data_IF_131149434161
#
_entry.id   IF_131149434161
#
_cell.length_a   1.000
_cell.length_b   1.000
_cell.length_c   1.000
_cell.angle_alpha   90.00
_cell.angle_beta   90.00
_cell.angle_gamma   90.00
#
_symmetry.space_group_name_H-M   'P 1'
#
loop_
_entity.id
_entity.type
_entity.pdbx_description
1 polymer ?
#
# COMPACT_ATOMS: atom_id res chain seq x y z
N UNK A 1 -15.56 8.10 3.08
CA UNK A 1 -15.86 7.08 4.35
C UNK A 1 -16.81 8.33 4.94
N UNK A 2 -18.21 8.34 5.39
CA UNK A 2 -19.00 9.10 6.22
C UNK A 2 -18.96 7.97 7.32
N UNK A 3 -18.35 9.16 8.67
CA UNK A 3 -18.12 8.24 9.53
C UNK A 3 -19.63 8.26 10.14
N UNK A 4 -19.88 6.84 10.79
CA UNK A 4 -21.00 6.82 11.22
C UNK A 4 -21.00 7.45 12.88
N UNK A 5 -21.42 8.17 13.23
CA UNK A 5 -21.06 9.16 14.56
C UNK A 5 -21.10 8.18 15.92
N UNK A 6 -21.69 7.02 15.68
CA UNK A 6 -21.76 5.81 16.41
C UNK A 6 -20.31 4.94 16.97
N UNK A 7 -19.65 5.17 16.17
CA UNK A 7 -17.79 4.75 16.29
C UNK A 7 -16.83 6.00 16.70
N UNK A 8 -17.17 6.87 16.73
CA UNK A 8 -16.43 8.31 16.80
C UNK A 8 -15.65 8.03 18.16
N UNK A 9 -14.75 8.30 18.56
CA UNK A 9 -14.25 8.03 19.96
C UNK A 9 -13.54 9.50 20.32
N UNK A 10 -12.80 9.71 19.32
CA UNK A 10 -12.69 11.14 20.14
C UNK A 10 -12.18 12.49 18.24
N UNK A 11 -11.88 13.52 18.44
CA UNK A 11 -11.77 14.63 17.68
C UNK A 11 -10.15 15.28 18.34
N UNK A 12 -9.25 14.82 18.01
CA UNK A 12 -7.71 15.33 17.85
C UNK A 12 -6.62 15.52 16.89
N UNK A 13 -5.87 16.34 16.74
CA UNK A 13 -4.41 16.57 16.00
C UNK A 13 -4.86 16.59 14.68
N UNK A 14 -6.18 16.98 14.25
CA UNK A 14 -6.68 17.22 12.80
C UNK A 14 -7.22 15.85 12.02
N UNK A 15 -7.42 14.71 13.29
CA UNK A 15 -8.33 13.40 12.97
C UNK A 15 -8.95 13.28 13.51
N UNK A 16 -10.07 12.62 13.05
CA UNK A 16 -11.54 11.74 13.66
C UNK A 16 -10.99 10.82 13.79
N UNK A 17 -11.39 10.09 15.08
CA UNK A 17 -10.66 8.65 15.69
C UNK A 17 -11.66 7.76 16.10
N UNK A 18 -11.85 6.83 15.06
CA UNK A 18 -13.48 5.91 14.71
C UNK A 18 -12.41 4.29 15.11
N UNK A 19 -13.24 3.67 16.28
CA UNK A 19 -12.96 2.15 16.39
C UNK A 19 -13.75 1.52 14.98
N UNK A 20 -12.97 0.46 14.54
CA UNK A 20 -13.27 0.05 13.44
C UNK A 20 -13.38 -1.68 13.25
N UNK A 21 -13.93 -2.37 12.71
CA UNK A 21 -13.73 -3.71 12.66
C UNK A 21 -12.38 -3.88 11.83
N UNK A 22 -11.87 -5.18 11.50
CA UNK A 22 -11.15 -5.51 10.25
C UNK A 22 -12.08 -5.52 9.00
N UNK A 23 -11.93 -4.66 7.82
CA UNK A 23 -12.36 -4.45 6.75
C UNK A 23 -12.36 -5.89 5.91
N UNK A 24 -11.56 -6.81 6.24
CA UNK A 24 -11.78 -7.74 5.23
C UNK A 24 -12.02 -9.05 5.80
N UNK A 25 -12.77 -8.95 7.30
CA UNK A 25 -13.13 -10.06 7.80
C UNK A 25 -14.74 -9.89 8.89
N UNK A 26 -14.63 -8.66 8.54
CA UNK A 26 -15.58 -7.51 9.63
C UNK A 26 -15.82 -8.33 11.12
N UNK A 27 -14.86 -8.48 11.87
CA UNK A 27 -14.48 -8.57 13.15
C UNK A 27 -13.87 -7.80 13.97
N UNK A 28 -13.85 -7.46 15.13
CA UNK A 28 -13.16 -6.84 15.52
C UNK A 28 -11.47 -6.99 16.11
N UNK A 29 -10.31 -6.60 15.94
CA UNK A 29 -8.77 -6.86 16.28
C UNK A 29 -8.96 -7.24 17.19
N UNK A 30 -7.74 -8.01 17.69
CA UNK A 30 -7.95 -9.01 18.52
C UNK A 30 -6.67 -9.36 19.75
N UNK A 31 -5.24 -8.50 18.92
CA UNK A 31 -4.28 -8.44 18.84
C UNK A 31 -3.54 -7.07 19.19
N UNK A 32 -3.16 -6.52 20.07
CA UNK A 32 -2.54 -5.66 19.99
C UNK A 32 -1.29 -5.49 20.01
N UNK A 33 -0.44 -4.70 18.69
CA UNK A 33 1.21 -5.08 18.46
C UNK A 33 2.06 -4.70 19.17
N UNK A 34 1.52 -2.78 19.39
CA UNK A 34 2.29 -1.99 20.05
C UNK A 34 1.52 -0.73 19.30
N UNK A 35 2.33 0.37 19.82
CA UNK A 35 2.20 1.84 19.19
C UNK A 35 2.80 2.11 18.13
N UNK A 36 2.71 2.78 17.48
CA UNK A 36 3.47 3.68 16.30
C UNK A 36 3.13 5.54 16.16
N UNK A 37 4.18 6.12 15.77
CA UNK A 37 3.85 7.49 15.16
C UNK A 37 4.28 8.53 16.56
N UNK A 38 4.21 9.58 16.45
CA UNK A 38 4.67 10.70 17.53
C UNK A 38 5.65 10.29 17.98
N UNK A 39 5.39 10.28 19.43
CA UNK A 39 6.51 10.13 21.13
C UNK A 39 7.32 8.55 20.28
N UNK A 40 6.08 7.34 20.30
CA UNK A 40 6.57 6.10 19.84
C UNK A 40 7.37 6.52 18.41
N UNK A 41 7.26 6.96 17.68
CA UNK A 41 8.45 6.54 16.92
C UNK A 41 9.75 8.09 17.30
N UNK A 42 11.15 8.04 16.41
CA UNK A 42 12.79 8.31 17.30
C UNK A 42 12.50 9.75 16.87
N UNK A 43 12.02 10.24 15.34
CA UNK A 43 12.14 11.10 14.90
C UNK A 43 10.98 12.14 15.25
N UNK A 44 9.96 11.78 16.24
CA UNK A 44 8.49 12.30 16.49
C UNK A 44 7.72 12.18 14.99
N UNK A 45 7.43 11.48 14.23
CA UNK A 45 6.54 11.59 13.06
C UNK A 45 5.71 10.53 12.76
N UNK A 46 4.91 11.14 12.02
CA UNK A 46 3.25 10.34 12.62
C UNK A 46 2.45 11.00 13.51
N UNK A 47 1.25 9.92 13.54
CA UNK A 47 0.00 10.07 14.46
C UNK A 47 -0.09 9.10 15.35
N UNK A 48 0.65 9.11 16.64
CA UNK A 48 0.64 8.43 17.91
C UNK A 48 -0.70 7.32 17.52
N UNK A 49 -0.74 5.81 17.65
CA UNK A 49 -1.36 4.71 17.54
C UNK A 49 -1.37 3.93 17.86
N UNK A 50 -1.84 3.12 18.92
CA UNK A 50 -2.14 1.96 18.91
C UNK A 50 -2.56 0.82 17.71
N UNK A 51 -1.64 0.11 17.48
CA UNK A 51 -1.31 -0.83 16.74
C UNK A 51 -1.98 -2.43 16.77
N UNK A 52 -3.37 -2.54 16.15
CA UNK A 52 -3.97 -4.01 16.26
C UNK A 52 -3.14 -4.73 15.03
N UNK A 53 -3.70 -6.18 15.47
CA UNK A 53 -3.90 -7.25 14.25
C UNK A 53 -5.45 -7.54 14.52
N UNK A 54 -5.88 -8.10 13.42
CA UNK A 54 -7.03 -9.12 13.30
C UNK A 54 -6.84 -10.66 13.50
N UNK A 55 -7.32 -11.59 14.27
CA UNK A 55 -6.61 -12.57 14.74
C UNK A 55 -7.57 -13.66 13.61
N UNK A 56 -8.71 -13.38 12.58
CA UNK A 56 -8.97 -14.25 11.30
C UNK A 56 -7.83 -14.16 10.42
N UNK A 57 -7.34 -12.66 9.81
CA UNK A 57 -6.28 -12.48 8.46
C UNK A 57 -5.04 -12.22 8.82
N UNK A 58 -5.01 -11.80 10.07
CA UNK A 58 -3.58 -11.00 10.12
C UNK A 58 -3.49 -9.66 10.02
N UNK A 59 -4.60 -9.02 9.33
CA UNK A 59 -4.66 -7.56 8.95
C UNK A 59 -4.09 -6.64 9.80
N UNK A 60 -2.91 -5.66 9.96
CA UNK A 60 -2.30 -4.79 10.60
C UNK A 60 -3.42 -3.48 10.45
N UNK A 61 -3.57 -2.83 11.30
CA UNK A 61 -3.91 -0.94 11.30
C UNK A 61 -3.77 -0.08 12.77
N UNK A 62 -4.17 0.91 12.69
CA UNK A 62 -4.95 1.85 14.22
C UNK A 62 -6.10 1.26 14.45
N UNK A 63 -6.17 0.98 15.53
CA UNK A 63 -7.39 1.14 16.16
C UNK A 63 -7.78 1.85 17.85
N UNK A 64 -8.23 2.99 17.91
CA UNK A 64 -8.63 3.77 16.78
C UNK A 64 -8.43 3.89 15.59
N UNK A 65 -8.70 4.37 14.26
CA UNK A 65 -8.48 4.25 13.18
C UNK A 65 -8.38 6.37 13.14
N UNK A 66 -7.05 7.16 12.92
CA UNK A 66 -7.04 8.45 12.48
C UNK A 66 -7.59 8.63 11.20
N UNK A 67 -8.55 9.38 10.66
CA UNK A 67 -9.49 9.03 9.60
C UNK A 67 -9.36 10.86 9.66
N UNK A 68 -8.58 11.71 8.47
CA UNK A 68 -8.31 13.03 8.21
C UNK A 68 -9.55 13.47 8.51
N UNK A 69 -9.31 14.66 8.99
CA UNK A 69 -10.87 15.46 9.21
C UNK A 69 -10.64 16.59 8.33
N UNK A 70 -9.64 16.93 7.19
CA UNK A 70 -9.90 17.40 5.84
C UNK A 70 -10.08 16.76 4.55
N UNK A 71 -10.62 15.88 5.27
CA UNK A 71 -10.81 14.72 3.63
C UNK A 71 -9.59 14.12 2.41
N UNK A 72 -10.00 13.45 2.38
CA UNK A 72 -8.83 12.54 1.46
C UNK A 72 -7.80 13.50 0.84
N UNK A 73 -8.63 13.95 -0.09
CA UNK A 73 -8.30 14.62 -1.32
C UNK A 73 -6.74 15.50 -0.49
N UNK A 74 -7.38 16.10 0.29
CA UNK A 74 -6.01 17.53 1.40
C UNK A 74 -5.11 15.80 2.23
N UNK A 75 -5.53 14.92 2.36
CA UNK A 75 -4.08 14.07 3.42
C UNK A 75 -3.59 13.78 1.94
N UNK A 76 -3.83 13.19 0.77
CA UNK A 76 -3.16 12.91 -0.47
C UNK A 76 -2.20 13.81 -0.86
N UNK A 77 -3.10 15.26 -0.99
CA UNK A 77 -1.78 16.38 -1.62
C UNK A 77 -0.18 16.21 -0.98
N UNK A 78 0.21 15.59 -1.35
CA UNK A 78 1.63 15.86 -0.87
C UNK A 78 2.78 16.59 -1.12
N UNK A 79 3.46 17.08 -0.78
CA UNK A 79 4.82 17.65 -1.26
C UNK A 79 5.40 17.39 -2.53
N UNK A 80 5.34 17.81 -3.62
CA UNK A 80 5.82 16.95 -4.74
C UNK A 80 7.51 17.49 -4.45
N UNK A 81 8.01 18.71 -4.58
CA UNK A 81 9.27 19.25 -4.34
C UNK A 81 9.81 18.27 -3.42
N UNK A 82 9.59 17.71 -2.29
CA UNK A 82 10.41 17.09 -0.90
C UNK A 82 9.94 15.68 -1.43
N UNK A 83 8.79 15.07 -2.26
CA UNK A 83 8.90 13.63 -2.75
C UNK A 83 10.01 13.49 -4.22
N UNK A 84 10.62 14.49 -4.74
CA UNK A 84 11.35 14.25 -5.79
C UNK A 84 12.20 14.38 -5.51
N UNK A 85 12.85 15.17 -4.65
CA UNK A 85 14.47 15.41 -3.67
C UNK A 85 14.67 13.56 -3.20
N UNK A 86 14.12 12.91 -2.85
CA UNK A 86 14.33 12.15 -2.26
C UNK A 86 14.40 10.37 -3.36
N UNK A 87 13.82 10.82 -4.09
CA UNK A 87 13.28 9.59 -5.29
C UNK A 87 14.46 9.59 -6.21
N UNK A 88 15.05 8.45 -6.96
CA UNK A 88 15.70 8.43 -8.18
C UNK A 88 14.82 7.84 -9.22
N UNK A 89 14.62 9.08 -10.32
CA UNK A 89 13.68 8.67 -11.37
C UNK A 89 14.23 7.66 -12.38
N UNK A 90 15.40 7.15 -12.19
CA UNK A 90 15.63 6.35 -13.61
C UNK A 90 15.66 5.05 -13.12
N UNK A 91 15.85 4.32 -11.99
CA UNK A 91 15.77 3.36 -11.56
C UNK A 91 13.91 3.20 -11.29
N UNK A 92 13.09 3.96 -11.07
CA UNK A 92 11.88 3.62 -11.17
C UNK A 92 11.52 3.46 -12.49
N UNK A 93 12.16 4.05 -13.22
CA UNK A 93 11.51 3.83 -14.31
C UNK A 93 11.70 2.60 -15.30
N UNK A 94 13.03 2.83 -15.25
CA UNK A 94 13.47 1.36 -15.26
C UNK A 94 12.24 -0.40 -15.04
N UNK A 95 11.95 -0.19 -13.52
CA UNK A 95 11.06 -0.95 -13.12
C UNK A 95 9.53 -0.62 -13.84
N UNK A 96 9.58 0.18 -13.70
CA UNK A 96 7.78 0.40 -14.45
C UNK A 96 8.17 -0.25 -16.12
N UNK A 97 9.20 0.05 -17.12
CA UNK A 97 9.15 -0.93 -17.91
C UNK A 97 8.76 -2.53 -17.85
N UNK A 98 9.62 -2.62 -17.23
CA UNK A 98 9.68 -4.57 -16.79
C UNK A 98 8.41 -4.92 -16.25
N UNK A 99 7.58 -3.92 -15.42
CA UNK A 99 6.52 -4.22 -15.21
C UNK A 99 5.90 -3.97 -16.61
N UNK A 100 5.62 -3.25 -17.05
CA UNK A 100 5.18 -3.13 -18.83
C UNK A 100 4.62 -4.07 -19.32
N UNK A 101 6.25 -4.65 -19.71
CA UNK A 101 6.23 -6.27 -19.86
C UNK A 101 5.49 -7.12 -19.75
N UNK A 102 6.08 -7.60 -18.43
CA UNK A 102 5.35 -8.39 -17.55
C UNK A 102 3.46 -8.30 -17.65
N UNK A 103 2.57 -7.40 -17.78
CA UNK A 103 1.39 -7.29 -18.14
C UNK A 103 1.59 -7.38 -19.65
N UNK A 104 2.17 -7.34 -20.54
CA UNK A 104 1.69 -7.66 -21.89
C UNK A 104 2.20 -9.22 -21.95
N UNK A 105 3.34 -9.61 -21.68
CA UNK A 105 3.62 -11.24 -21.51
C UNK A 105 1.94 -11.89 -20.69
N UNK A 106 1.57 -11.70 -19.71
CA UNK A 106 0.53 -12.21 -18.64
C UNK A 106 -0.64 -12.16 -19.44
N UNK A 107 -0.86 -10.81 -20.29
CA UNK A 107 -2.18 -10.50 -21.24
C UNK A 107 -2.71 -11.46 -22.79
N UNK A 108 -1.68 -11.31 -23.31
CA UNK A 108 -1.26 -11.96 -24.33
C UNK A 108 -1.42 -10.69 -25.54
N UNK A 109 -1.76 -9.47 -25.15
CA UNK A 109 -1.93 -8.39 -26.07
C UNK A 109 -1.79 -6.80 -25.22
N UNK A 110 -1.82 -5.64 -25.91
CA UNK A 110 -1.67 -4.62 -25.52
C UNK A 110 -3.20 -4.05 -25.12
N UNK A 111 -3.43 -3.42 -24.38
CA UNK A 111 -5.04 -2.61 -24.15
C UNK A 111 -4.78 -1.01 -22.97
N UNK A 112 -5.94 -1.11 -22.55
CA UNK A 112 -6.19 -0.32 -21.56
C UNK A 112 -5.98 -0.32 -20.38
N UNK A 113 -5.10 0.25 -19.85
CA UNK A 113 -4.35 0.81 -18.37
C UNK A 113 -4.53 1.73 -17.44
N UNK A 114 -5.02 1.51 -16.06
CA UNK A 114 -5.30 2.50 -15.36
C UNK A 114 -3.87 2.37 -13.98
N UNK A 115 -3.42 3.62 -13.85
CA UNK A 115 -2.60 3.38 -12.83
C UNK A 115 -3.16 4.35 -11.59
N UNK A 116 -2.96 3.78 -10.57
CA UNK A 116 -3.85 5.02 -9.17
C UNK A 116 -2.85 4.60 -8.47
N UNK A 117 -2.58 6.36 -8.21
CA UNK A 117 -1.50 6.65 -7.56
C UNK A 117 0.07 7.18 -8.29
N UNK A 118 -0.67 7.79 -9.30
CA UNK A 118 0.37 8.02 -10.78
C UNK A 118 1.68 8.86 -10.25
N UNK A 119 1.98 9.69 -9.35
CA UNK A 119 2.61 10.14 -8.74
C UNK A 119 3.69 11.05 -10.08
N UNK A 120 5.11 10.27 -10.36
CA UNK A 120 5.61 11.08 -11.14
C UNK A 120 5.04 10.47 -12.89
N UNK A 121 4.65 9.57 -13.02
CA UNK A 121 4.04 9.19 -14.21
C UNK A 121 4.83 7.79 -14.95
N UNK A 122 5.99 7.78 -14.06
CA UNK A 122 6.47 6.38 -14.56
C UNK A 122 5.99 5.10 -15.29
N UNK A 123 5.11 4.84 -14.39
CA UNK A 123 4.49 3.83 -15.02
C UNK A 123 3.88 3.58 -16.27
N UNK A 124 3.46 5.11 -16.53
CA UNK A 124 2.27 5.68 -17.43
C UNK A 124 3.04 5.96 -18.55
N UNK A 125 4.45 6.42 -18.04
CA UNK A 125 4.88 6.58 -19.69
C UNK A 125 5.71 5.46 -19.91
N UNK A 126 6.34 4.54 -19.67
CA UNK A 126 6.69 3.30 -20.01
C UNK A 126 5.44 2.55 -20.59
N UNK A 127 4.29 2.34 -19.66
CA UNK A 127 3.11 2.40 -20.85
C UNK A 127 3.02 2.66 -22.21
N UNK A 128 2.80 3.73 -22.29
CA UNK A 128 2.35 4.45 -23.66
C UNK A 128 3.58 4.79 -24.52
N UNK A 129 4.79 4.42 -24.04
CA UNK A 129 6.01 4.13 -25.03
C UNK A 129 5.69 2.82 -25.81
N UNK A 130 5.28 2.05 -25.03
CA UNK A 130 5.19 0.18 -25.28
C UNK A 130 3.59 0.36 -25.86
N UNK A 131 2.88 1.18 -26.39
CA UNK A 131 1.74 1.76 -27.01
C UNK A 131 0.41 0.91 -26.44
N UNK A 132 0.53 1.61 -25.14
CA UNK A 132 -1.10 0.83 -24.55
C UNK A 132 -1.91 2.63 -24.62
N UNK A 133 -3.31 2.29 -24.42
CA UNK A 133 -3.99 3.41 -23.97
C UNK A 133 -3.79 3.46 -21.92
N UNK A 134 -3.60 4.63 -22.04
CA UNK A 134 -3.55 5.13 -20.46
C UNK A 134 -4.10 6.08 -19.54
N UNK A 135 -4.83 5.73 -18.57
CA UNK A 135 -5.37 6.74 -17.06
C UNK A 135 -4.50 6.48 -16.48
N UNK A 136 -4.90 7.67 -15.58
CA UNK A 136 -4.41 7.41 -14.07
C UNK A 136 -5.11 8.28 -13.15
N UNK A 137 -5.11 7.94 -11.70
CA UNK A 137 -5.95 8.55 -10.68
C UNK A 137 -4.78 8.83 -9.75
N UNK A 138 -4.38 10.54 -9.48
CA UNK A 138 -3.67 11.02 -8.96
C UNK A 138 -4.54 12.27 -7.91
N UNK A 139 -4.63 12.35 -6.62
CA UNK A 139 -5.34 13.52 -6.02
C UNK A 139 -4.84 14.70 -5.71
N UNK A 140 -2.60 14.74 -6.05
CA UNK A 140 -2.49 15.73 -6.10
C UNK A 140 -2.36 16.27 -7.40
N UNK A 141 -2.58 17.63 -7.23
CA UNK A 141 -2.68 18.29 -8.30
C UNK A 141 -1.86 18.33 -9.03
N UNK A 142 -0.19 18.74 -8.22
CA UNK A 142 1.07 19.04 -8.67
C UNK A 142 1.31 17.75 -9.66
N UNK A 143 1.38 16.90 -8.98
CA UNK A 143 1.65 15.01 -9.56
C UNK A 143 0.82 15.03 -10.66
N UNK A 144 -0.52 15.37 -10.58
CA UNK A 144 -1.38 15.00 -11.65
C UNK A 144 -1.13 15.68 -12.94
N UNK A 145 -0.63 17.50 -12.57
CA UNK A 145 -0.10 17.96 -13.69
C UNK A 145 1.21 17.49 -14.45
N UNK A 146 2.33 17.04 -13.54
CA UNK A 146 3.71 16.54 -13.83
C UNK A 146 3.41 15.27 -15.02
N UNK A 147 2.25 14.45 -14.26
CA UNK A 147 2.07 12.99 -15.20
C UNK A 147 1.23 13.48 -16.87
N UNK A 148 0.36 14.53 -16.54
CA UNK A 148 -0.69 14.55 -17.59
C UNK A 148 0.12 15.28 -18.57
N UNK A 149 1.42 16.51 -18.34
CA UNK A 149 2.09 17.27 -19.11
C UNK A 149 3.14 15.77 -20.22
N UNK A 150 3.66 14.92 -19.16
CA UNK A 150 4.47 14.30 -19.76
C UNK A 150 3.82 13.42 -20.81
N UNK A 151 2.61 12.90 -19.82
CA UNK A 151 1.99 11.18 -21.04
C UNK A 151 0.48 12.20 -21.75
N UNK A 152 0.10 13.12 -21.59
CA UNK A 152 -1.40 13.49 -22.34
C UNK A 152 -1.98 12.38 -21.76
N UNK A 153 -1.88 11.71 -21.15
CA UNK A 153 -3.19 11.25 -20.12
C UNK A 153 -4.14 11.50 -19.71
N UNK A 154 -5.67 10.97 -19.72
CA UNK A 154 -6.59 11.48 -18.47
C UNK A 154 -6.01 11.42 -17.15
N UNK A 155 -5.59 12.21 -16.60
CA UNK A 155 -5.74 11.79 -14.76
C UNK A 155 -6.85 12.17 -13.95
N UNK A 156 -7.94 11.40 -13.06
CA UNK A 156 -8.61 11.61 -12.37
C UNK A 156 -8.03 12.18 -11.30
N UNK A 157 -8.68 13.43 -10.89
CA UNK A 157 -7.75 14.61 -9.54
C UNK A 157 -8.69 14.21 -8.71
N UNK A 158 -9.39 12.82 -8.29
CA UNK A 158 -9.74 12.33 -7.18
C UNK A 158 -8.88 11.58 -6.59
N UNK A 159 -9.15 11.40 -5.03
CA UNK A 159 -8.57 9.89 -4.06
C UNK A 159 -9.55 8.89 -5.51
N UNK A 160 -9.43 7.36 -5.23
CA UNK A 160 -9.68 6.32 -6.12
C UNK A 160 -10.72 6.29 -5.72
N UNK A 161 -11.21 6.73 -3.98
CA UNK A 161 -12.68 6.27 -3.43
C UNK A 161 -13.65 7.42 -3.62
N UNK A 162 -13.43 8.17 -4.34
CA UNK A 162 -13.94 8.84 -4.72
C UNK A 162 -14.43 9.18 -6.40
N UNK A 163 -13.61 8.33 -7.48
CA UNK A 163 -13.64 8.85 -8.12
C UNK A 163 -14.53 8.11 -8.96
N UNK A 164 -15.19 7.98 -10.27
CA UNK A 164 -16.01 7.56 -11.26
C UNK A 164 -15.85 6.85 -12.34
N UNK A 165 -15.56 5.69 -12.54
CA UNK A 165 -15.10 4.71 -12.98
C UNK A 165 -15.52 4.09 -13.98
N UNK A 166 -15.92 3.78 -14.80
CA UNK A 166 -16.93 3.00 -15.75
C UNK A 166 -16.33 1.79 -14.87
N UNK A 167 -17.91 0.60 -15.23
CA UNK A 167 -17.45 -0.85 -15.08
C UNK A 167 -16.68 -1.23 -16.76
N UNK A 168 -15.95 -2.28 -16.55
CA UNK A 168 -15.20 -3.21 -17.31
C UNK A 168 -14.60 -2.39 -18.19
N UNK A 169 -13.72 -1.27 -17.78
CA UNK A 169 -13.26 -0.74 -18.36
C UNK A 169 -11.94 -0.35 -18.99
N UNK A 170 -11.22 -1.77 -18.14
CA UNK A 170 -9.61 -1.55 -17.62
C UNK A 170 -9.14 -2.90 -18.18
N UNK A 171 -8.21 -3.19 -18.69
CA UNK A 171 -7.37 -4.63 -18.96
C UNK A 171 -6.30 -4.84 -18.14
N UNK A 172 -6.39 -3.36 -17.60
CA UNK A 172 -4.82 -3.78 -16.39
C UNK A 172 -5.08 -2.37 -15.50
N UNK A 173 -4.88 -2.83 -13.96
CA UNK A 173 -5.10 -1.73 -13.05
C UNK A 173 -4.33 -2.34 -12.34
N UNK A 174 -3.09 -1.17 -12.02
CA UNK A 174 -2.00 -1.46 -10.83
C UNK A 174 -1.77 -0.30 -9.87
N UNK A 175 -1.55 -0.81 -8.66
CA UNK A 175 -1.53 0.02 -7.77
C UNK A 175 -0.29 -0.27 -6.87
N UNK A 176 1.13 0.38 -7.18
CA UNK A 176 2.23 -0.19 -7.02
C UNK A 176 2.42 0.97 -5.80
N UNK A 177 2.60 0.15 -4.21
CA UNK A 177 2.88 1.03 -3.15
C UNK A 177 1.39 1.94 -2.75
N UNK A 178 0.21 1.58 -2.72
CA UNK A 178 -0.67 2.69 -2.70
C UNK A 178 -1.76 2.10 -1.79
N UNK A 179 -1.65 0.25 -1.66
CA UNK A 179 -3.14 -0.03 -1.38
C UNK A 179 -2.88 -0.27 0.49
N UNK A 180 -1.79 0.39 0.79
CA UNK A 180 -1.41 0.17 2.03
C UNK A 180 -2.02 1.83 3.03
N UNK A 181 -1.98 2.66 2.00
CA UNK A 181 -2.14 3.79 1.90
C UNK A 181 -3.76 4.46 2.45
N UNK A 182 -4.87 3.66 1.65
CA UNK A 182 -6.31 3.38 1.40
C UNK A 182 -6.99 3.69 2.81
N UNK A 183 -7.83 4.33 2.77
CA UNK A 183 -8.47 3.84 4.32
C UNK A 183 -9.81 3.23 4.30
N UNK A 184 -10.07 2.44 3.15
CA UNK A 184 -11.00 1.54 2.73
C UNK A 184 -11.00 0.42 1.90
N UNK A 185 -10.04 -0.77 2.02
CA UNK A 185 -8.92 -1.79 1.14
C UNK A 185 -10.09 -2.52 0.70
N UNK A 186 -11.04 -2.66 1.72
CA UNK A 186 -12.18 -3.85 0.95
C UNK A 186 -12.98 -2.99 -0.34
N UNK A 187 -13.35 -1.89 0.12
CA UNK A 187 -14.22 -1.04 -0.90
C UNK A 187 -13.51 -0.99 -2.20
N UNK A 188 -12.22 -0.15 -1.70
CA UNK A 188 -11.42 -0.07 -2.87
C UNK A 188 -11.05 -1.60 -3.55
N UNK A 189 -10.61 -2.44 -3.53
CA UNK A 189 -10.67 -3.71 -4.48
C UNK A 189 -12.06 -4.18 -5.09
N UNK A 190 -13.14 -3.93 -4.17
CA UNK A 190 -14.00 -4.09 -4.66
C UNK A 190 -14.50 -3.12 -6.00
N UNK A 191 -14.36 -1.90 -5.83
CA UNK A 191 -14.25 -0.84 -6.80
C UNK A 191 -12.85 -1.42 -8.20
N UNK A 192 -12.05 -1.46 -7.74
CA UNK A 192 -10.67 -1.87 -8.58
C UNK A 192 -11.37 -3.55 -9.57
N UNK A 193 -12.09 -4.36 -8.66
CA UNK A 193 -12.56 -5.69 -9.53
C UNK A 193 -13.83 -5.37 -10.22
N UNK A 194 -14.62 -4.05 -10.27
CA UNK A 194 -15.52 -3.73 -11.20
C UNK A 194 -15.03 -3.15 -12.06
N UNK A 195 -14.22 -2.35 -12.15
CA UNK A 195 -13.15 -1.12 -13.22
C UNK A 195 -12.41 -2.39 -14.03
N UNK A 196 -12.00 -3.59 -13.78
CA UNK A 196 -10.96 -4.42 -14.74
C UNK A 196 -11.97 -5.39 -15.57
N UNK A 197 -11.95 -5.40 -16.94
CA UNK A 197 -12.55 -6.21 -17.49
C UNK A 197 -12.48 -7.67 -17.46
N UNK A 198 -13.45 -8.62 -17.49
CA UNK A 198 -13.17 -9.96 -16.63
C UNK A 198 -12.01 -10.62 -17.68
N UNK A 199 -11.12 -10.65 -17.04
CA UNK A 199 -9.88 -11.99 -16.83
C UNK A 199 -8.77 -11.03 -17.26
N UNK A 200 -9.24 -9.47 -16.85
CA UNK A 200 -8.14 -8.31 -16.87
C UNK A 200 -7.13 -8.57 -15.60
N UNK A 201 -5.78 -7.82 -15.59
CA UNK A 201 -4.92 -7.63 -14.68
C UNK A 201 -4.90 -6.86 -13.63
N UNK A 202 -4.97 -6.98 -12.46
CA UNK A 202 -4.76 -6.33 -11.21
C UNK A 202 -2.95 -6.51 -10.47
N UNK A 203 -2.23 -5.94 -10.53
CA UNK A 203 -0.80 -5.60 -9.81
C UNK A 203 -1.28 -5.07 -8.79
N UNK A 204 -0.58 -5.51 -7.82
CA UNK A 204 -0.01 -5.22 -6.15
C UNK A 204 1.24 -5.15 -5.72
N UNK A 205 1.77 -3.90 -5.16
CA UNK A 205 2.81 -4.30 -4.40
C UNK A 205 2.45 -3.78 -3.09
N UNK A 206 2.70 -4.33 -1.95
CA UNK A 206 2.39 -3.78 -0.28
C UNK A 206 3.71 -4.33 0.45
N UNK A 207 3.72 -3.74 1.85
CA UNK A 207 4.37 -4.17 2.37
C UNK A 207 4.32 -5.47 3.24
N UNK A 208 4.93 -6.55 3.36
CA UNK A 208 4.80 -7.56 4.10
C UNK A 208 4.34 -7.70 5.50
N UNK A 209 4.05 -6.82 6.11
CA UNK A 209 4.29 -6.15 7.68
C UNK A 209 4.26 -7.50 8.39
N UNK A 210 4.31 -8.91 8.59
CA UNK A 210 4.25 -9.97 8.85
C UNK A 210 5.57 -10.80 8.62
N UNK A 211 6.54 -9.90 7.69
CA UNK A 211 7.79 -10.04 7.27
C UNK A 211 8.58 -10.21 8.82
N UNK A 212 9.53 -11.42 8.24
CA UNK A 212 11.00 -11.82 9.09
C UNK A 212 11.04 -10.22 9.91
N UNK A 213 11.37 -9.24 8.45
CA UNK A 213 12.49 -7.94 9.30
C UNK A 213 11.31 -7.39 10.77
N UNK A 214 9.50 -7.36 10.10
CA UNK A 214 9.09 -6.48 11.86
C UNK A 214 8.87 -7.31 12.93
N UNK A 215 8.80 -8.59 12.53
CA UNK A 215 9.07 -9.77 13.59
C UNK A 215 10.17 -9.45 14.92
N UNK A 216 11.21 -9.50 14.20
CA UNK A 216 12.66 -8.88 14.70
C UNK A 216 12.25 -7.81 15.52
N UNK A 217 12.16 -6.90 14.91
CA UNK A 217 12.11 -5.57 15.20
C UNK A 217 10.91 -5.38 16.41
N UNK A 218 10.06 -5.90 16.30
CA UNK A 218 9.02 -5.90 17.16
C UNK A 218 9.55 -6.83 18.58
N UNK A 219 10.69 -7.88 18.33
CA UNK A 219 10.53 -8.46 19.28
C UNK A 219 11.96 -7.63 19.84
N UNK A 220 13.08 -6.95 19.20
CA UNK A 220 13.94 -6.05 19.61
C UNK A 220 13.13 -4.40 20.71
N UNK A 221 11.99 -4.29 20.03
CA UNK A 221 11.37 -3.44 20.88
C UNK A 221 10.98 -3.77 22.23
N UNK A 222 10.56 -4.75 22.32
CA UNK A 222 9.66 -5.55 23.63
C UNK A 222 11.09 -5.93 25.09
N UNK A 223 12.06 -6.39 23.93
CA UNK A 223 13.39 -6.76 24.77
C UNK A 223 13.66 -5.12 25.54
N UNK A 224 13.75 -4.01 24.36
CA UNK A 224 14.06 -2.72 25.27
C UNK A 224 13.45 -2.32 26.30
N UNK A 225 11.96 -3.14 26.74
CA UNK A 225 11.03 -2.86 27.54
C UNK A 225 10.01 -1.20 27.57
N UNK A 226 10.11 -1.34 25.74
CA UNK A 226 9.41 -0.37 25.24
C UNK A 226 8.09 -0.85 24.24
N UNK A 227 6.76 -0.03 24.27
CA UNK A 227 5.50 -0.69 23.57
C UNK A 227 5.62 -0.54 22.40
N UNK A 228 6.64 0.14 21.92
CA UNK A 228 6.66 0.42 19.84
C UNK A 228 6.51 -0.65 19.07
N UNK A 229 5.88 -0.93 18.22
CA UNK A 229 6.05 -1.33 17.24
C UNK A 229 6.92 -0.75 15.86
N UNK A 230 7.27 -1.57 15.25
CA UNK A 230 7.86 -1.59 13.44
C UNK A 230 7.16 -1.17 12.60
N UNK A 231 5.72 -1.45 12.65
CA UNK A 231 4.85 -1.90 11.82
C UNK A 231 4.20 -0.67 11.15
N UNK A 232 3.41 -0.45 10.28
CA UNK A 232 2.55 0.50 9.59
C UNK A 232 3.87 2.19 9.55
N UNK A 233 4.75 2.14 8.71
CA UNK A 233 5.94 3.10 8.56
C UNK A 233 5.09 4.55 8.82
N UNK A 234 5.31 5.26 9.52
CA UNK A 234 5.01 6.45 9.51
C UNK A 234 5.86 7.79 8.90
N UNK A 235 6.81 7.62 7.94
CA UNK A 235 7.94 8.05 7.60
C UNK A 235 7.86 9.31 6.49
N UNK A 236 7.04 8.79 5.75
CA UNK A 236 6.31 9.70 4.87
C UNK A 236 4.60 9.58 4.78
N UNK A 237 4.56 11.06 4.47
CA UNK A 237 2.92 11.02 4.47
C UNK A 237 2.93 11.06 2.66
N UNK A 238 1.33 10.49 2.53
CA UNK A 238 0.43 9.25 3.28
C UNK A 238 1.31 8.48 4.34
N UNK A 239 0.53 8.38 5.60
CA UNK A 239 1.49 7.36 6.45
C UNK A 239 0.48 6.18 5.95
N UNK A 240 1.22 4.80 6.36
CA UNK A 240 0.80 3.48 5.66
C UNK A 240 -0.40 3.36 7.19
N UNK A 241 -1.60 3.23 6.45
CA UNK A 241 -2.78 3.01 7.69
C UNK A 241 -3.41 1.67 7.69
N UNK A 242 -2.86 0.92 6.68
CA UNK A 242 -2.85 -0.66 6.91
C UNK A 242 -1.55 -1.88 6.42
N UNK A 243 -1.42 -2.46 7.08
CA UNK A 243 -0.61 -3.88 7.02
C UNK A 243 -0.94 -4.57 6.69
N UNK A 244 -0.70 -5.36 5.45
CA UNK A 244 -0.69 -6.45 4.81
C UNK A 244 0.23 -7.98 5.10
N UNK A 245 -0.21 -8.85 5.04
CA UNK A 245 0.32 -9.99 5.19
C UNK A 245 -0.03 -10.71 3.77
N UNK A 246 0.64 -11.89 3.37
CA UNK A 246 0.11 -12.92 2.59
C UNK A 246 -1.44 -13.59 2.87
N UNK A 247 -1.68 -13.65 4.01
CA UNK A 247 -2.94 -14.46 4.85
C UNK A 247 -3.89 -13.36 4.07
N UNK A 248 -3.63 -12.01 4.76
CA UNK A 248 -4.77 -10.86 4.29
C UNK A 248 -4.83 -10.63 3.35
N UNK A 249 -3.91 -10.84 2.39
CA UNK A 249 -3.62 -10.03 0.57
C UNK A 249 -4.34 -11.21 -0.37
N UNK A 250 -4.26 -12.13 0.50
CA UNK A 250 -4.86 -13.38 -0.50
C UNK A 250 -6.24 -13.12 -0.20
N UNK A 251 -6.86 -12.95 1.04
CA UNK A 251 -8.00 -13.20 1.54
C UNK A 251 -9.07 -12.18 1.25
N UNK A 252 -8.13 -10.90 0.77
CA UNK A 252 -8.65 -9.51 -0.22
C UNK A 252 -8.91 -9.80 -1.08
N UNK A 253 -7.99 -10.47 -1.78
CA UNK A 253 -8.46 -10.81 -3.63
C UNK A 253 -9.31 -11.84 -3.69
N UNK A 254 -9.34 -12.81 -3.17
CA UNK A 254 -10.19 -13.94 -3.12
C UNK A 254 -12.01 -13.45 -2.93
N UNK A 255 -11.70 -12.46 -1.73
CA UNK A 255 -13.42 -11.97 -1.37
C UNK A 255 -14.05 -10.95 -2.87
N UNK A 256 -13.44 -10.78 -3.26
CA UNK A 256 -13.34 -9.46 -4.83
C UNK A 256 -13.21 -10.29 -6.28
N UNK A 257 -12.94 -11.81 -6.35
CA UNK A 257 -13.03 -12.79 -7.57
C UNK A 257 -11.55 -12.48 -8.40
N UNK A 258 -10.53 -11.98 -7.22
CA UNK A 258 -9.25 -11.62 -7.80
C UNK A 258 -8.35 -13.02 -7.48
N UNK A 259 -7.75 -13.59 -8.78
CA UNK A 259 -7.29 -14.73 -8.52
C UNK A 259 -5.12 -14.47 -8.48
N UNK A 260 -4.90 -14.68 -7.72
CA UNK A 260 -2.80 -14.64 -7.77
C UNK A 260 -2.81 -15.29 -9.63
N UNK A 261 -2.26 -15.11 -10.22
CA UNK A 261 -1.27 -15.63 -11.06
C UNK A 261 0.34 -15.37 -11.24
N UNK A 262 1.07 -14.14 -10.48
CA UNK A 262 2.21 -14.41 -10.30
C UNK A 262 1.86 -13.67 -8.64
N UNK A 263 3.16 -14.34 -7.82
CA UNK A 263 2.71 -14.11 -6.39
C UNK A 263 4.42 -14.23 -5.62
N UNK A 264 4.68 -12.99 -5.27
CA UNK A 264 6.28 -12.93 -5.29
C UNK A 264 6.39 -12.28 -3.96
N UNK A 265 7.16 -12.68 -2.75
CA UNK A 265 7.38 -12.30 -1.42
C UNK A 265 9.08 -12.20 -1.30
N UNK A 266 9.37 -11.11 -1.50
CA UNK A 266 10.93 -10.86 -1.78
C UNK A 266 11.07 -10.06 -0.63
N UNK A 267 12.75 -9.84 -0.02
CA UNK A 267 13.51 -9.13 0.73
C UNK A 267 13.81 -7.50 0.10
N UNK A 268 13.49 -6.61 0.35
CA UNK A 268 13.85 -5.09 -0.01
C UNK A 268 15.13 -5.14 0.74
N UNK A 269 15.92 -4.15 0.71
CA UNK A 269 17.09 -3.48 1.11
C UNK A 269 16.56 -2.89 2.15
N UNK A 270 16.60 -3.33 3.28
CA UNK A 270 16.19 -3.05 4.60
C UNK A 270 17.10 -1.82 5.06
N UNK A 271 16.70 -0.95 5.19
CA UNK A 271 17.13 0.68 5.93
C UNK A 271 17.10 0.11 7.78
N UNK A 272 17.95 -0.23 8.05
CA UNK A 272 18.38 -0.56 9.53
C UNK A 272 18.84 1.21 9.84
N UNK A 273 18.15 1.93 10.82
CA UNK A 273 19.01 3.08 11.46
C UNK A 273 20.27 2.14 12.16
N UNK A 274 21.60 2.54 11.91
CA UNK A 274 22.13 1.98 13.05
C UNK A 274 22.46 2.89 14.29
N UNK A 275 22.36 2.51 14.97
CA UNK A 275 22.93 3.19 15.91
C UNK A 275 24.95 3.82 16.11
N UNK A 276 24.74 4.26 16.30
CA UNK A 276 26.47 4.72 16.55
C UNK A 276 27.51 3.96 16.87
N UNK A 277 28.70 3.73 16.55
CA UNK A 277 29.52 2.59 17.22
C UNK A 277 29.30 0.91 17.09
N UNK A 278 30.00 0.31 18.17
CA UNK A 278 30.02 -1.04 18.31
C UNK A 278 29.07 -1.99 18.15
N UNK A 279 27.49 -1.74 18.53
CA UNK A 279 26.78 -1.74 19.27
C UNK A 279 25.34 -1.57 17.53
N UNK A 280 25.92 -0.20 16.59
CA UNK A 280 25.02 -0.45 15.51
C UNK A 280 26.10 -0.89 14.58
N UNK A 281 27.17 -1.41 14.30
CA UNK A 281 27.82 -2.96 13.98
C UNK A 281 27.04 -3.80 14.12
N UNK A 282 26.96 -4.99 15.17
CA UNK A 282 25.77 -5.51 15.79
C UNK A 282 24.56 -5.94 14.57
N UNK A 283 23.86 -4.32 15.29
CA UNK A 283 22.66 -4.11 14.46
C UNK A 283 22.11 -4.61 13.06
N UNK A 284 23.44 -4.01 12.49
CA UNK A 284 23.48 -4.13 10.51
C UNK A 284 23.73 -5.19 10.55
N UNK A 285 24.69 -6.31 11.33
CA UNK A 285 24.93 -7.49 10.73
C UNK A 285 23.47 -8.50 10.91
N UNK A 286 23.11 -8.41 12.09
CA UNK A 286 21.46 -8.83 12.35
C UNK A 286 20.81 -8.75 11.35
N UNK A 287 20.56 -7.56 10.73
CA UNK A 287 19.94 -6.85 9.86
C UNK A 287 20.47 -7.55 8.39
N UNK A 288 21.23 -7.74 7.82
CA UNK A 288 21.85 -8.46 6.89
C UNK A 288 21.72 -10.08 6.85
N UNK A 289 21.60 -10.45 7.94
CA UNK A 289 21.25 -11.95 8.48
C UNK A 289 19.54 -12.19 7.88
N UNK A 290 18.54 -11.45 9.16
CA UNK A 290 17.30 -11.45 8.86
C UNK A 290 16.62 -11.36 7.18
N UNK A 291 17.63 -10.04 6.29
CA UNK A 291 17.56 -9.77 5.58
C UNK A 291 17.57 -10.87 4.36
N UNK A 292 18.87 -11.79 4.36
CA UNK A 292 18.78 -12.98 3.60
C UNK A 292 18.53 -14.28 4.07
N UNK A 293 17.70 -14.27 5.55
CA UNK A 293 16.89 -15.46 6.09
C UNK A 293 15.28 -15.12 5.08
N UNK A 294 14.87 -14.20 5.13
CA UNK A 294 14.40 -13.74 4.22
C UNK A 294 13.56 -13.78 2.99
N UNK A 295 14.60 -14.13 2.48
CA UNK A 295 14.20 -14.63 0.83
C UNK A 295 13.93 -16.00 0.99
N UNK A 296 13.93 -16.35 1.75
CA UNK A 296 12.90 -17.84 1.90
C UNK A 296 11.67 -17.90 2.30
N UNK A 297 10.95 -18.86 1.68
CA UNK A 297 9.42 -18.70 1.92
C UNK A 297 8.47 -17.10 1.80
N UNK A 298 7.55 -17.15 2.68
CA UNK A 298 6.89 -16.08 2.65
C UNK A 298 7.30 -15.01 3.41
N UNK A 299 8.84 -15.26 4.22
CA UNK A 299 9.37 -14.22 5.29
C UNK A 299 9.58 -12.32 4.71
N UNK A 300 9.84 -12.22 3.47
CA UNK A 300 9.99 -11.32 2.82
C UNK A 300 9.46 -9.87 3.32
N UNK A 301 10.03 -8.54 3.54
CA UNK A 301 9.32 -7.23 3.39
C UNK A 301 8.06 -6.91 2.36
N UNK A 302 8.16 -7.03 1.24
CA UNK A 302 7.00 -6.71 0.17
C UNK A 302 6.79 -8.20 -0.21
N UNK A 303 4.99 -7.74 -0.41
CA UNK A 303 4.40 -8.72 -1.26
C UNK A 303 4.35 -7.98 -2.96
N UNK A 304 4.15 -9.07 -3.74
CA UNK A 304 4.01 -8.40 -5.46
C UNK A 304 2.77 -9.37 -5.74
N UNK A 305 2.35 -9.24 -6.34
CA UNK A 305 1.69 -10.49 -7.25
C UNK A 305 0.62 -9.45 -8.45
N UNK A 306 0.57 -10.13 -9.70
CA UNK A 306 -0.73 -9.66 -10.56
C UNK A 306 -1.76 -11.20 -10.38
N UNK A 307 -2.82 -10.86 -10.17
CA UNK A 307 -3.97 -11.26 -10.15
C UNK A 307 -5.15 -10.95 -11.04
N UNK A 308 -5.44 -12.23 -11.96
CA UNK A 308 -6.89 -11.97 -12.50
C UNK A 308 -7.75 -11.85 -12.16
N UNK A 309 -9.00 -10.97 -12.63
CA UNK A 309 -10.19 -10.87 -12.16
C UNK A 309 -10.78 -12.29 -13.05
N UNK A 310 -11.58 -13.00 -12.33
CA UNK A 310 -12.49 -13.97 -12.78
C UNK A 310 -13.40 -13.63 -13.77
N UNK A 311 -13.94 -14.70 -14.90
CA UNK A 311 -14.54 -14.68 -15.92
C UNK A 311 -15.83 -14.70 -15.86
N UNK A 312 -16.49 -15.25 -14.61
CA UNK A 312 -17.30 -16.19 -14.13
C UNK A 312 -17.69 -14.74 -13.20
N UNK A 313 -19.50 -14.49 -13.01
CA UNK A 313 -19.71 -13.86 -12.21
C UNK A 313 -19.92 -15.00 -11.22
N UNK A 314 -19.52 -14.90 -9.93
CA UNK A 314 -20.21 -15.86 -8.56
C UNK A 314 -21.49 -15.68 -8.46
N UNK A 315 -22.33 -16.20 -8.44
CA UNK A 315 -23.82 -16.16 -8.12
C UNK A 315 -23.69 -15.21 -6.37
N UNK A 316 -24.41 -14.45 -6.56
CA UNK A 316 -24.51 -13.76 -4.96
C UNK A 316 -25.21 -14.06 -3.96
#
# INVERSE_FOLDING_TARGET
MTANDQNVVANRDGYIWVEQKCPICNVPPTRLIGKRGGASHRQGLGVESDIWACGKCSLIFPNPMPVPERGLGQHYDLDADDYFQHHDAGSKLAGAADMIKQAGALLGCKGKLLDVGVGRGEILIAAKEMGWDVEGVEPSEKFADHAKARTGAKIWRQPIEETEIPDNEFDVVILAAVLEHLYNPDEIMAKIARVLKPGGLLYLDVPNERGLFFRVGNLYQRLRRRDWCVNLSPTFSPFHVFGFSPRSLRKLLQKHGLTPRVWTVYAGTSMVPGSGGALGNIERQIAKLVTWVSRFGEMGTYIETWAVRSTTRRPG
#
